data_IF_696011535937
#
_entry.id   IF_696011535937
#
_cell.length_a   1.000
_cell.length_b   1.000
_cell.length_c   1.000
_cell.angle_alpha   90.00
_cell.angle_beta   90.00
_cell.angle_gamma   90.00
#
_symmetry.space_group_name_H-M   'P 1'
#
loop_
_entity.id
_entity.type
_entity.pdbx_description
1 polymer ?
#
# COMPACT_ATOMS: atom_id res chain seq x y z
N UNK A 1 -7.59 16.93 -6.61
CA UNK A 1 -7.22 15.51 -6.53
C UNK A 1 -6.50 15.14 -5.18
N UNK A 2 -6.60 13.93 -5.11
CA UNK A 2 -6.01 13.56 -3.72
C UNK A 2 -4.42 12.87 -4.12
N UNK A 3 -3.46 13.13 -3.17
CA UNK A 3 -2.23 13.50 -3.26
C UNK A 3 -1.92 12.44 -2.38
N UNK A 4 -1.15 10.82 -2.03
CA UNK A 4 -0.95 9.81 -1.39
C UNK A 4 0.48 9.49 -1.36
N UNK A 5 1.77 9.94 -0.40
CA UNK A 5 2.57 10.34 -0.39
C UNK A 5 3.63 10.37 -1.55
N UNK A 6 3.25 11.57 -2.41
CA UNK A 6 4.03 12.20 -3.13
C UNK A 6 3.31 11.64 -4.66
N UNK A 7 2.46 10.69 -4.69
CA UNK A 7 1.93 9.67 -5.75
C UNK A 7 0.35 10.64 -5.62
N UNK A 8 -0.35 11.16 -7.34
CA UNK A 8 -1.13 11.65 -7.83
C UNK A 8 -2.55 11.40 -8.48
N UNK A 9 -3.37 10.71 -7.31
CA UNK A 9 -4.13 10.21 -8.07
C UNK A 9 -5.06 10.63 -8.64
N UNK A 10 -5.08 9.72 -10.02
CA UNK A 10 -6.03 10.64 -11.30
C UNK A 10 -7.66 10.56 -10.83
N UNK A 11 -7.73 9.81 -9.75
CA UNK A 11 -9.55 9.36 -9.66
C UNK A 11 -9.31 8.43 -8.42
N UNK A 12 -10.72 8.99 -7.88
CA UNK A 12 -10.86 8.21 -6.73
C UNK A 12 -10.81 6.75 -6.68
N UNK A 13 -10.17 6.46 -5.61
CA UNK A 13 -9.97 4.67 -5.54
C UNK A 13 -11.13 3.67 -5.47
N UNK A 14 -11.06 2.50 -6.43
CA UNK A 14 -12.63 1.86 -6.35
C UNK A 14 -12.19 0.76 -5.60
N UNK A 15 -13.39 0.31 -5.20
CA UNK A 15 -13.41 -1.30 -4.36
C UNK A 15 -12.71 -2.57 -5.42
N UNK A 16 -12.42 -3.05 -4.47
CA UNK A 16 -11.48 -4.30 -5.22
C UNK A 16 -13.17 -5.61 -4.71
N UNK A 17 -13.19 -6.35 -6.12
CA UNK A 17 -13.96 -7.27 -5.43
C UNK A 17 -14.60 -7.83 -4.23
N UNK A 18 -13.11 -8.59 -3.50
CA UNK A 18 -13.01 -9.14 -2.56
C UNK A 18 -13.35 -8.22 -1.73
N UNK A 19 -13.51 -6.91 -1.84
CA UNK A 19 -13.96 -5.78 -0.52
C UNK A 19 -12.90 -5.65 0.69
N UNK A 20 -11.72 -6.35 0.51
CA UNK A 20 -10.27 -5.83 0.96
C UNK A 20 -9.55 -4.63 0.82
N UNK A 21 -9.79 -4.21 -0.16
CA UNK A 21 -8.76 -3.63 -0.80
C UNK A 21 -9.56 -2.34 -1.72
N UNK A 22 -8.48 -1.74 -1.56
CA UNK A 22 -8.81 -0.27 -3.33
C UNK A 22 -7.89 0.43 -4.31
N UNK A 23 -8.28 0.13 -5.19
CA UNK A 23 -7.22 0.56 -6.08
C UNK A 23 -7.22 1.52 -7.18
N UNK A 24 -6.52 1.95 -7.77
CA UNK A 24 -6.72 3.06 -9.22
C UNK A 24 -4.70 3.25 -9.38
N UNK A 25 -5.14 4.42 -10.37
CA UNK A 25 -4.04 4.91 -11.06
C UNK A 25 -3.58 5.88 -10.11
N UNK A 26 -2.44 6.27 -10.15
CA UNK A 26 -1.60 7.75 -9.75
C UNK A 26 -0.36 7.72 -10.37
N UNK A 27 0.41 9.20 -10.71
CA UNK A 27 1.24 9.92 -11.61
C UNK A 27 2.05 10.47 -10.31
N UNK A 28 3.46 10.22 -10.50
CA UNK A 28 4.72 10.45 -9.88
C UNK A 28 5.76 10.53 -10.72
N UNK A 29 6.24 12.15 -10.96
CA UNK A 29 7.50 12.38 -11.55
C UNK A 29 7.51 11.89 -12.94
N UNK A 30 6.29 12.00 -13.76
CA UNK A 30 5.57 12.05 -15.01
C UNK A 30 5.25 10.49 -15.00
N UNK A 31 5.47 9.33 -14.31
CA UNK A 31 5.22 8.06 -14.58
C UNK A 31 3.76 7.92 -13.94
N UNK A 32 3.09 6.64 -14.21
CA UNK A 32 1.95 6.27 -14.26
C UNK A 32 2.52 5.22 -12.95
N UNK A 33 1.16 5.00 -12.26
CA UNK A 33 1.59 4.07 -11.07
C UNK A 33 0.52 3.14 -10.77
N UNK A 34 0.19 2.17 -10.74
CA UNK A 34 -0.92 1.75 -9.71
C UNK A 34 -0.61 1.15 -8.07
N UNK A 35 -1.59 1.91 -7.71
CA UNK A 35 -1.56 2.05 -6.32
C UNK A 35 -3.02 1.03 -5.74
N UNK A 36 -2.22 0.42 -4.56
CA UNK A 36 -3.64 -0.20 -4.14
C UNK A 36 -3.47 -0.14 -2.39
N UNK A 37 -4.84 0.29 -2.03
CA UNK A 37 -4.96 0.41 -0.26
C UNK A 37 -5.51 -0.48 0.12
N UNK A 38 -4.80 -1.18 1.20
CA UNK A 38 -5.31 -2.06 1.99
C UNK A 38 -6.17 -1.86 3.15
N UNK A 39 -7.05 -2.20 2.99
CA UNK A 39 -8.14 -1.20 4.37
C UNK A 39 -8.37 -2.39 5.74
N UNK A 40 -7.24 -3.46 6.06
CA UNK A 40 -6.83 -3.95 7.15
C UNK A 40 -5.04 -4.53 7.26
N UNK A 41 -4.10 -4.87 7.82
CA UNK A 41 -4.36 -3.70 9.40
C UNK A 41 -5.04 -2.53 9.12
N UNK A 42 -5.48 -1.21 9.65
CA UNK A 42 -5.44 -0.01 10.37
C UNK A 42 -4.50 0.42 11.30
N UNK A 43 -3.71 0.99 11.21
CA UNK A 43 -2.62 1.80 12.17
C UNK A 43 -3.59 2.88 13.18
N UNK A 44 -3.25 2.10 14.68
CA UNK A 44 -3.70 3.18 15.48
C UNK A 44 -3.34 4.58 15.73
N UNK A 45 -3.64 5.68 14.80
CA UNK A 45 -3.31 6.89 14.54
C UNK A 45 -4.36 7.41 15.81
N UNK A 46 -5.20 7.08 16.34
CA UNK A 46 -6.57 7.89 17.50
C UNK A 46 -6.07 7.43 18.37
N UNK A 47 -4.97 6.85 19.27
CA UNK A 47 -4.36 6.54 20.34
C UNK A 47 -5.18 6.99 21.57
N UNK A 48 -5.79 7.96 21.63
CA UNK A 48 -6.22 8.29 22.47
C UNK A 48 -8.01 7.94 22.85
N UNK A 49 -8.36 7.30 22.04
CA UNK A 49 -9.56 6.71 21.89
C UNK A 49 -9.56 5.21 22.23
N UNK A 50 -8.34 4.60 22.59
CA UNK A 50 -7.82 3.36 22.77
C UNK A 50 -7.70 3.30 24.33
N UNK A 51 -7.40 1.89 25.14
CA UNK A 51 -6.32 1.70 25.74
C UNK A 51 -5.01 1.14 25.12
N UNK A 52 -3.82 1.92 26.51
CA UNK A 52 -2.42 1.69 26.07
C UNK A 52 -2.41 0.11 25.30
N UNK A 53 -3.23 -0.94 25.93
CA UNK A 53 -3.14 -2.54 25.81
C UNK A 53 -3.74 -2.92 24.54
N UNK A 54 -4.63 -2.38 23.93
CA UNK A 54 -5.23 -2.19 22.64
C UNK A 54 -4.39 -1.74 21.18
N UNK A 55 -3.99 -0.35 22.01
CA UNK A 55 -2.83 0.20 20.81
C UNK A 55 -1.59 -0.26 20.59
N UNK A 56 -0.98 -0.96 22.10
CA UNK A 56 0.64 -2.05 21.79
C UNK A 56 -0.22 -3.50 20.85
N UNK A 57 -0.93 -3.74 21.10
CA UNK A 57 -1.49 -5.16 20.01
C UNK A 57 -1.58 -4.62 18.80
N UNK A 58 -2.26 -3.62 18.21
CA UNK A 58 -2.48 -3.24 16.58
C UNK A 58 -0.85 -2.87 16.71
N UNK A 59 0.10 -1.49 16.94
CA UNK A 59 1.03 -1.34 16.65
C UNK A 59 1.90 -3.29 16.54
N UNK A 60 1.79 -4.20 17.38
CA UNK A 60 2.58 -5.27 16.82
C UNK A 60 1.91 -6.28 15.87
N UNK A 61 0.80 -6.58 15.73
CA UNK A 61 0.33 -6.36 14.36
C UNK A 61 0.40 -5.70 13.21
N UNK A 62 0.54 -4.23 13.02
CA UNK A 62 0.77 -3.99 11.93
C UNK A 62 2.21 -4.17 12.30
N UNK A 63 3.35 -4.12 12.98
CA UNK A 63 4.42 -4.21 12.66
C UNK A 63 5.12 -6.13 12.13
N UNK A 64 4.20 -7.04 12.44
CA UNK A 64 4.18 -8.06 11.75
C UNK A 64 3.62 -7.86 10.59
N UNK A 65 3.06 -7.10 10.00
CA UNK A 65 2.48 -7.18 8.70
C UNK A 65 3.73 -6.83 7.94
N UNK A 66 4.26 -5.40 8.42
CA UNK A 66 4.87 -4.97 7.59
C UNK A 66 6.11 -5.86 7.25
N UNK A 67 6.56 -6.28 8.08
CA UNK A 67 7.95 -7.26 8.02
C UNK A 67 7.12 -8.38 6.68
N UNK A 68 6.19 -9.25 7.32
CA UNK A 68 5.48 -9.84 6.02
C UNK A 68 5.63 -9.60 4.67
N UNK A 69 4.89 -8.21 4.81
CA UNK A 69 4.67 -7.54 3.43
C UNK A 69 5.89 -7.62 2.60
N UNK A 70 7.37 -6.59 3.54
CA UNK A 70 8.51 -6.15 3.06
C UNK A 70 9.25 -7.50 2.39
N UNK A 71 9.03 -8.83 3.22
CA UNK A 71 10.01 -9.88 2.57
C UNK A 71 9.03 -10.18 1.55
N UNK A 72 7.90 -10.33 1.40
CA UNK A 72 7.42 -11.14 0.13
C UNK A 72 7.88 -10.39 -1.40
N UNK A 73 7.71 -8.82 -1.33
CA UNK A 73 7.20 -8.20 -1.99
C UNK A 73 9.16 -7.97 -2.78
N UNK A 74 9.97 -7.92 -1.39
CA UNK A 74 11.36 -8.66 -2.20
C UNK A 74 11.57 -9.72 -2.74
N UNK A 75 11.34 -10.57 -2.28
CA UNK A 75 11.25 -11.66 -2.67
C UNK A 75 10.47 -12.02 -4.27
N UNK A 76 9.70 -11.77 -4.49
CA UNK A 76 8.83 -10.70 -5.86
C UNK A 76 9.35 -10.73 -7.13
N UNK A 77 10.43 -9.36 -6.57
CA UNK A 77 11.00 -8.41 -7.21
C UNK A 77 12.23 -9.08 -7.52
N UNK A 78 12.44 -10.24 -7.06
CA UNK A 78 13.86 -10.95 -7.08
C UNK A 78 13.44 -12.29 -8.15
N UNK A 79 12.30 -12.75 -7.69
CA UNK A 79 12.22 -14.01 -8.56
C UNK A 79 11.72 -13.47 -9.89
N UNK A 80 11.24 -11.98 -10.20
CA UNK A 80 10.48 -11.79 -11.55
C UNK A 80 11.44 -11.64 -12.22
N UNK A 81 11.70 -12.56 -13.26
CA UNK A 81 12.65 -12.36 -14.67
C UNK A 81 12.42 -11.62 -15.73
N UNK A 82 12.54 -10.60 -15.37
CA UNK A 82 12.39 -9.30 -16.18
C UNK A 82 10.92 -8.72 -16.99
N UNK A 83 9.86 -9.85 -15.50
CA UNK A 83 8.50 -9.36 -16.06
C UNK A 83 7.89 -8.54 -15.59
N UNK A 84 7.24 -8.01 -16.00
CA UNK A 84 5.57 -7.28 -16.00
C UNK A 84 5.10 -6.30 -14.71
N UNK A 85 5.64 -6.77 -13.90
CA UNK A 85 4.99 -6.24 -12.55
C UNK A 85 6.07 -6.22 -11.46
N UNK A 86 6.58 -4.78 -11.49
CA UNK A 86 7.43 -3.92 -10.55
C UNK A 86 7.04 -3.49 -9.26
N UNK A 87 7.11 -3.95 -8.13
CA UNK A 87 6.77 -3.33 -7.09
C UNK A 87 7.51 -1.87 -6.54
N UNK A 88 7.10 -0.80 -6.86
CA UNK A 88 7.99 0.51 -6.57
C UNK A 88 7.94 0.98 -5.23
N UNK A 89 6.83 0.90 -4.10
CA UNK A 89 6.97 1.31 -2.79
C UNK A 89 6.00 0.25 -2.28
N UNK A 90 5.95 -0.28 -0.85
CA UNK A 90 4.99 -0.85 -0.18
C UNK A 90 5.46 0.58 1.26
N UNK A 91 4.46 1.20 1.44
CA UNK A 91 4.63 2.06 2.84
C UNK A 91 2.68 2.30 3.28
N UNK A 92 3.33 3.09 4.64
CA UNK A 92 2.10 3.58 5.04
C UNK A 92 1.80 5.16 5.26
N UNK A 93 0.94 5.39 4.87
CA UNK A 93 0.50 6.78 4.73
C UNK A 93 -0.94 6.76 5.66
N UNK A 94 -1.04 7.92 6.52
CA UNK A 94 -2.13 8.53 7.83
C UNK A 94 -1.98 6.56 8.68
N UNK A 95 -3.07 5.81 8.42
CA UNK A 95 -3.47 4.97 9.17
C UNK A 95 -3.85 3.21 8.21
N UNK A 96 -3.61 3.51 6.73
CA UNK A 96 -3.88 2.73 6.32
C UNK A 96 -1.89 2.08 5.33
N UNK A 97 -2.08 1.27 4.83
CA UNK A 97 -1.11 0.62 4.13
C UNK A 97 -1.21 0.15 2.68
N UNK A 98 -0.71 0.88 1.82
CA UNK A 98 -0.60 1.06 0.25
C UNK A 98 0.96 0.56 -0.37
N UNK A 99 0.47 -0.14 -1.40
CA UNK A 99 1.46 -0.78 -2.26
C UNK A 99 1.64 -0.18 -4.02
N UNK A 100 2.73 0.44 -3.92
CA UNK A 100 2.55 0.75 -5.69
C UNK A 100 3.46 -0.10 -6.81
N UNK A 101 2.97 -0.36 -7.54
CA UNK A 101 3.37 -0.64 -8.66
C UNK A 101 3.89 -0.03 -10.40
N UNK A 102 4.72 -0.11 -10.42
CA UNK A 102 4.80 0.87 -11.70
C UNK A 102 3.74 0.29 -12.95
N UNK A 103 3.15 1.28 -13.59
CA UNK A 103 2.39 0.65 -14.83
C UNK A 103 3.48 -0.07 -16.15
N UNK A 104 3.21 -1.11 -16.47
CA UNK A 104 4.07 -0.77 -17.76
C UNK A 104 3.24 -0.89 -19.16
N UNK A 105 3.66 0.23 -19.72
CA UNK A 105 3.16 0.44 -20.82
C UNK A 105 3.66 -0.70 -21.96
N UNK A 106 2.80 -1.85 -22.60
CA UNK A 106 3.00 -2.65 -23.20
C UNK A 106 3.37 -1.85 -24.83
N UNK A 107 4.50 -1.67 -25.43
CA UNK A 107 4.55 -1.16 -26.02
C UNK A 107 3.98 -2.42 -27.91
#
# INVERSE_FOLDING_TARGET
MKTINGYELEADLTADNSGFSKWGFARKNGKTYFIKEFLSPVYPVYAELLTEEVVERKKKLCSQYEEKMKKLYTTVNNCSDGNLVRIDQFFRYGSKYYITTEKIESV
#
